data_IF_343725826273
#
_entry.id   IF_343725826273
#
_cell.length_a   1.000
_cell.length_b   1.000
_cell.length_c   1.000
_cell.angle_alpha   90.00
_cell.angle_beta   90.00
_cell.angle_gamma   90.00
#
_symmetry.space_group_name_H-M   'P 1'
#
loop_
_entity.id
_entity.type
_entity.pdbx_description
1 polymer ?
#
# COMPACT_ATOMS: atom_id res chain seq x y z
N UNK A 1 7.84 45.00 12.53
CA UNK A 1 8.63 44.31 11.85
C UNK A 1 9.10 43.67 12.67
N UNK A 2 9.75 42.46 12.34
CA UNK A 2 9.78 41.24 13.16
C UNK A 2 11.20 41.24 13.34
N UNK A 3 12.20 40.57 14.55
CA UNK A 3 13.44 40.27 14.41
C UNK A 3 14.13 39.46 13.98
N UNK A 4 15.05 39.74 13.13
CA UNK A 4 16.09 39.19 12.80
C UNK A 4 16.70 37.72 13.03
N UNK A 5 16.61 36.64 12.58
CA UNK A 5 17.22 34.94 12.63
C UNK A 5 18.43 35.29 12.65
N UNK A 6 18.88 34.48 13.56
CA UNK A 6 20.50 34.01 13.22
C UNK A 6 20.84 32.64 12.63
N UNK A 7 21.46 32.51 11.86
CA UNK A 7 22.46 31.74 11.69
C UNK A 7 22.37 30.56 12.25
N UNK A 8 23.64 30.73 13.35
CA UNK A 8 24.00 29.84 14.33
C UNK A 8 23.02 28.83 15.09
N UNK A 9 21.65 29.72 15.59
CA UNK A 9 20.66 29.17 16.53
C UNK A 9 19.71 28.57 15.47
N UNK A 10 19.78 28.58 14.11
CA UNK A 10 19.39 27.71 13.01
C UNK A 10 19.36 26.68 13.08
N UNK A 11 20.98 26.50 12.83
CA UNK A 11 22.05 24.86 12.90
C UNK A 11 21.87 24.65 14.25
N UNK A 12 21.84 25.06 15.56
CA UNK A 12 21.81 24.70 16.78
C UNK A 12 20.21 23.91 17.20
N UNK A 13 19.00 24.42 16.04
CA UNK A 13 17.72 23.73 16.09
C UNK A 13 17.97 22.40 15.68
N UNK A 14 18.40 22.79 14.21
CA UNK A 14 18.87 21.65 13.20
C UNK A 14 19.44 20.54 13.78
N UNK A 15 20.34 20.27 14.73
CA UNK A 15 20.79 19.28 15.48
C UNK A 15 19.69 18.10 16.05
N UNK A 16 18.76 18.43 16.45
CA UNK A 16 17.47 17.89 16.74
C UNK A 16 16.99 17.00 15.89
N UNK A 17 17.31 15.77 14.84
CA UNK A 17 16.45 15.55 14.35
C UNK A 17 14.50 15.23 14.32
N UNK A 18 14.52 14.67 15.06
CA UNK A 18 12.80 14.26 15.83
C UNK A 18 12.44 15.24 15.61
N UNK A 19 13.05 16.46 16.03
CA UNK A 19 11.31 17.56 15.92
C UNK A 19 12.05 18.78 15.08
N UNK A 20 11.41 19.30 13.83
CA UNK A 20 11.46 19.89 13.49
C UNK A 20 11.63 21.66 13.99
N UNK A 21 12.48 21.64 14.41
CA UNK A 21 12.22 23.28 15.07
C UNK A 21 13.33 24.37 14.76
N UNK A 22 13.77 23.82 13.72
CA UNK A 22 14.23 24.79 12.75
C UNK A 22 13.84 26.07 12.07
N UNK A 23 12.44 24.58 11.42
CA UNK A 23 11.18 25.05 10.75
C UNK A 23 10.06 26.20 11.20
N UNK A 24 9.79 25.81 12.62
CA UNK A 24 9.19 26.21 13.59
C UNK A 24 10.25 28.00 13.82
N UNK A 25 11.52 28.26 13.84
CA UNK A 25 11.97 29.17 14.42
C UNK A 25 12.44 30.16 12.82
N UNK A 26 11.56 29.71 11.34
CA UNK A 26 11.92 30.79 10.50
C UNK A 26 10.03 30.70 9.82
N UNK A 27 9.14 30.45 11.08
CA UNK A 27 7.89 30.53 10.75
C UNK A 27 7.44 29.55 9.45
N UNK A 28 7.96 28.65 9.31
CA UNK A 28 7.77 27.47 7.58
C UNK A 28 7.19 26.24 8.46
N UNK A 29 5.87 26.66 9.37
CA UNK A 29 4.93 25.78 9.79
C UNK A 29 4.36 24.51 9.15
N UNK A 30 4.43 25.00 7.58
CA UNK A 30 3.62 23.94 6.74
C UNK A 30 4.40 22.77 6.78
N UNK A 31 6.07 23.26 6.64
CA UNK A 31 7.55 22.49 6.16
C UNK A 31 7.67 21.48 7.79
N UNK A 32 7.59 22.55 8.90
CA UNK A 32 7.55 21.63 10.23
C UNK A 32 6.52 20.63 10.57
N UNK A 33 5.57 20.69 9.59
CA UNK A 33 4.18 19.67 10.22
C UNK A 33 4.74 18.62 9.59
N UNK A 34 4.87 18.56 7.70
CA UNK A 34 5.29 18.05 6.91
C UNK A 34 6.83 17.11 7.36
N UNK A 35 7.44 17.87 7.97
CA UNK A 35 8.78 17.35 8.65
C UNK A 35 8.74 16.08 9.51
N UNK A 36 7.86 17.47 10.41
CA UNK A 36 7.42 15.84 11.32
C UNK A 36 6.86 14.78 11.39
N UNK A 37 5.84 14.83 10.48
CA UNK A 37 4.77 13.75 9.98
C UNK A 37 5.80 12.29 8.91
N UNK A 38 6.56 13.37 8.28
CA UNK A 38 7.47 12.54 7.01
C UNK A 38 8.87 11.57 8.03
N UNK A 39 9.34 12.32 9.05
CA UNK A 39 10.42 12.15 9.69
C UNK A 39 11.79 12.63 9.01
N UNK A 40 11.29 13.66 8.60
CA UNK A 40 11.97 14.63 7.36
C UNK A 40 12.23 13.65 5.89
N UNK A 41 11.51 13.03 5.47
CA UNK A 41 11.57 11.74 4.39
C UNK A 41 12.73 11.24 4.16
N UNK A 42 12.40 10.92 5.21
CA UNK A 42 12.83 9.58 6.19
C UNK A 42 14.90 10.05 6.41
N UNK A 43 15.06 11.35 7.00
CA UNK A 43 16.28 11.80 7.11
C UNK A 43 16.88 12.47 5.69
N UNK A 44 16.33 12.03 4.44
CA UNK A 44 16.99 12.87 3.49
C UNK A 44 16.71 14.40 3.36
N UNK A 45 15.13 14.91 3.91
CA UNK A 45 14.90 16.34 4.27
C UNK A 45 15.62 17.07 5.15
N UNK A 46 16.63 16.81 6.12
CA UNK A 46 17.30 16.82 7.33
C UNK A 46 18.59 17.15 6.72
N UNK A 47 19.10 16.55 5.99
CA UNK A 47 20.50 16.75 5.41
C UNK A 47 20.05 17.71 4.54
N UNK A 48 19.38 17.84 3.47
CA UNK A 48 19.33 18.95 2.58
C UNK A 48 18.67 20.50 3.84
N UNK A 49 17.76 20.38 4.86
CA UNK A 49 18.28 21.33 5.39
C UNK A 49 19.13 22.09 5.52
N UNK A 50 20.29 21.08 6.32
CA UNK A 50 21.37 21.53 6.63
C UNK A 50 22.53 22.57 5.29
N UNK A 51 22.04 21.99 4.10
CA UNK A 51 22.87 22.96 3.30
C UNK A 51 21.88 24.51 2.61
N UNK A 52 20.55 24.72 2.66
CA UNK A 52 19.38 25.27 2.42
C UNK A 52 19.09 25.75 3.72
N UNK A 53 19.96 26.10 5.15
CA UNK A 53 19.69 26.50 5.62
C UNK A 53 20.20 28.10 5.49
N UNK A 54 21.16 28.73 4.87
CA UNK A 54 21.67 29.98 4.51
C UNK A 54 20.76 30.39 3.56
N UNK A 55 20.05 29.74 2.62
CA UNK A 55 18.82 30.67 2.08
C UNK A 55 17.67 30.51 2.60
N UNK A 56 17.02 29.79 3.64
CA UNK A 56 16.20 29.96 4.56
C UNK A 56 16.15 31.06 5.55
N UNK A 57 17.15 31.10 6.39
CA UNK A 57 17.64 32.31 7.02
C UNK A 57 17.16 33.51 6.27
N UNK A 58 17.89 33.72 5.12
CA UNK A 58 18.17 35.06 4.77
C UNK A 58 16.99 35.30 3.75
N UNK A 59 16.50 34.45 3.46
CA UNK A 59 14.82 34.53 2.80
C UNK A 59 13.97 35.42 3.63
N UNK A 60 14.06 34.60 5.00
CA UNK A 60 12.95 35.05 6.51
C UNK A 60 13.24 36.59 6.31
N UNK A 61 14.97 36.71 7.06
CA UNK A 61 14.96 38.12 6.76
C UNK A 61 14.98 39.28 6.00
N UNK A 62 14.88 38.70 5.11
CA UNK A 62 14.77 39.66 3.62
C UNK A 62 13.03 40.08 3.53
N UNK A 63 12.64 38.90 3.95
CA UNK A 63 10.83 39.14 3.74
C UNK A 63 10.21 39.28 4.66
N UNK A 64 10.59 39.72 5.94
CA UNK A 64 10.26 39.69 7.11
C UNK A 64 10.73 41.04 8.24
N UNK A 65 12.18 41.13 7.90
CA UNK A 65 12.90 42.30 9.00
C UNK A 65 12.84 43.32 7.96
N UNK A 66 12.92 43.45 6.68
CA UNK A 66 13.32 44.84 5.70
C UNK A 66 12.39 45.59 6.01
N UNK A 67 12.45 46.83 5.96
CA UNK A 67 11.85 47.99 6.39
C UNK A 67 10.60 48.14 4.61
N UNK A 68 10.92 47.70 4.02
CA UNK A 68 10.53 47.25 3.00
C UNK A 68 9.68 45.42 2.71
N UNK A 69 9.61 45.24 3.39
CA UNK A 69 8.85 43.69 3.50
C UNK A 69 7.39 44.15 3.06
N UNK A 70 7.07 42.89 2.08
CA UNK A 70 5.62 42.92 1.88
C UNK A 70 4.60 42.40 3.26
N UNK A 71 3.52 43.28 3.73
CA UNK A 71 2.48 42.49 4.73
C UNK A 71 2.60 41.01 4.37
N UNK A 72 2.79 40.38 5.59
CA UNK A 72 3.24 38.71 5.80
C UNK A 72 1.46 37.89 6.08
N UNK A 73 1.03 37.68 4.56
CA UNK A 73 -0.30 36.83 4.97
C UNK A 73 -0.26 34.90 4.82
N UNK A 74 0.93 34.88 5.30
CA UNK A 74 1.51 33.19 4.58
C UNK A 74 0.76 32.67 5.93
N UNK A 75 0.56 32.93 7.45
CA UNK A 75 0.13 32.24 8.17
C UNK A 75 -1.47 31.60 7.84
N UNK A 76 -2.18 32.78 7.11
CA UNK A 76 -3.62 32.47 6.82
C UNK A 76 -3.51 31.64 5.70
N UNK A 77 -2.72 31.88 4.43
CA UNK A 77 -2.58 30.71 3.28
C UNK A 77 -2.09 29.59 3.87
N UNK A 78 -1.15 29.40 5.14
CA UNK A 78 -1.28 28.35 5.23
C UNK A 78 -2.50 27.59 6.20
N UNK A 79 -2.87 28.27 7.27
CA UNK A 79 -4.07 27.89 7.89
C UNK A 79 -5.19 27.54 7.03
N UNK A 80 -5.27 27.97 5.63
CA UNK A 80 -6.44 27.33 4.71
C UNK A 80 -5.86 26.09 3.86
N UNK A 81 -4.60 26.17 3.65
CA UNK A 81 -3.81 25.06 2.39
C UNK A 81 -3.35 23.81 3.60
N UNK A 82 -2.84 24.00 4.61
CA UNK A 82 -2.27 22.72 5.59
C UNK A 82 -3.71 21.86 5.93
N UNK A 83 -4.94 21.89 6.11
CA UNK A 83 -6.00 20.98 6.54
C UNK A 83 -6.08 20.69 4.75
N UNK A 84 -6.25 21.22 3.65
CA UNK A 84 -6.30 20.70 2.60
C UNK A 84 -4.79 19.45 1.90
N UNK A 85 -3.93 20.28 2.42
CA UNK A 85 -2.73 19.47 1.81
C UNK A 85 -2.97 17.83 3.05
N UNK A 86 -3.28 17.82 4.16
CA UNK A 86 -3.34 17.31 4.88
C UNK A 86 -4.10 16.17 4.38
N UNK A 87 -5.75 16.57 4.28
CA UNK A 87 -6.35 15.86 3.54
C UNK A 87 -5.93 15.26 1.94
N UNK A 88 -5.44 15.99 1.03
CA UNK A 88 -4.53 15.03 0.27
C UNK A 88 -3.83 13.66 0.11
N UNK A 89 -2.68 14.11 1.23
CA UNK A 89 -2.22 13.28 1.94
C UNK A 89 -2.87 12.23 2.39
N UNK A 90 -3.86 12.43 3.49
CA UNK A 90 -4.35 11.03 3.36
C UNK A 90 -5.38 10.47 2.63
N UNK A 91 -5.79 11.11 1.83
CA UNK A 91 -6.71 10.30 0.40
C UNK A 91 -5.67 9.87 -0.44
N UNK A 92 -4.75 9.81 -0.46
CA UNK A 92 -3.28 9.19 -1.23
C UNK A 92 -2.87 8.15 -0.72
N UNK A 93 -3.04 8.11 0.77
CA UNK A 93 -2.57 6.94 1.78
C UNK A 93 -3.69 5.81 1.49
N UNK A 94 -4.90 6.78 1.58
CA UNK A 94 -6.30 5.58 1.67
C UNK A 94 -6.69 5.02 0.15
N UNK A 95 -5.93 5.79 -0.66
CA UNK A 95 -5.59 5.02 -2.11
C UNK A 95 -4.96 3.98 -2.61
N UNK A 96 -3.68 4.32 -2.26
CA UNK A 96 -2.34 3.44 -2.13
C UNK A 96 -2.75 1.89 -1.62
N UNK A 97 -3.19 2.38 -0.25
CA UNK A 97 -3.98 1.08 0.37
C UNK A 97 -4.49 0.21 0.05
N UNK A 98 -5.85 0.81 -0.65
CA UNK A 98 -7.17 -0.06 -1.38
C UNK A 98 -6.27 -0.59 -2.38
N UNK A 99 -5.25 0.21 -3.08
CA UNK A 99 -4.55 -0.53 -4.38
C UNK A 99 -3.77 -1.69 -4.17
N UNK A 100 -2.93 -1.68 -2.95
CA UNK A 100 -1.87 -2.23 -3.39
C UNK A 100 -2.39 -3.75 -3.35
N UNK A 101 -3.26 -4.18 -3.19
CA UNK A 101 -3.58 -5.96 -3.13
C UNK A 101 -3.59 -6.26 -4.33
N UNK A 102 -4.24 -5.40 -5.11
CA UNK A 102 -4.55 -4.86 -6.49
C UNK A 102 -2.92 -5.04 -7.50
N UNK A 103 -2.68 -3.93 -6.99
CA UNK A 103 -0.81 -3.94 -7.50
C UNK A 103 -0.01 -5.22 -7.36
N UNK A 104 -0.01 -6.07 -6.21
CA UNK A 104 0.60 -7.30 -5.79
C UNK A 104 0.08 -8.43 -6.66
N UNK A 105 -1.36 -8.13 -6.99
CA UNK A 105 -1.62 -9.23 -7.47
C UNK A 105 -0.94 -8.67 -9.67
N UNK A 106 -1.06 -7.87 -9.82
CA UNK A 106 -1.10 -7.33 -11.53
C UNK A 106 0.49 -8.12 -11.40
N UNK A 107 1.55 -7.58 -10.45
CA UNK A 107 3.18 -8.20 -10.35
C UNK A 107 3.34 -9.40 -9.83
N UNK A 108 2.63 -10.46 -9.71
CA UNK A 108 2.62 -11.57 -9.57
C UNK A 108 3.85 -11.96 -8.35
N UNK A 109 3.97 -10.83 -7.69
CA UNK A 109 4.72 -10.89 -6.40
C UNK A 109 4.03 -11.89 -4.94
N UNK A 110 2.79 -12.51 -5.63
CA UNK A 110 2.01 -13.02 -4.27
C UNK A 110 1.34 -14.43 -5.02
N UNK A 111 1.70 -14.93 -4.94
CA UNK A 111 0.14 -16.13 -5.13
C UNK A 111 -1.04 -16.68 -4.31
N UNK A 112 -1.51 -15.49 -4.41
CA UNK A 112 -3.19 -15.24 -3.20
C UNK A 112 -4.02 -16.32 -3.73
N UNK A 113 -4.09 -16.82 -4.81
CA UNK A 113 -5.25 -17.54 -5.35
C UNK A 113 -4.63 -19.07 -4.55
N UNK A 114 -3.40 -19.67 -4.54
CA UNK A 114 -2.87 -20.32 -4.01
C UNK A 114 -3.34 -21.04 -2.75
N UNK A 115 -3.27 -19.62 -2.08
CA UNK A 115 -3.56 -19.59 -0.44
C UNK A 115 -5.01 -19.25 -0.30
N UNK A 116 -5.91 -18.71 -1.27
CA UNK A 116 -7.20 -18.43 -1.11
C UNK A 116 -8.10 -19.61 -1.39
N UNK A 117 -7.56 -20.65 -2.68
CA UNK A 117 -8.51 -21.92 -2.96
C UNK A 117 -7.97 -23.45 -1.69
N UNK A 118 -6.59 -22.46 -0.90
CA UNK A 118 -6.33 -23.66 0.20
C UNK A 118 -5.50 -24.96 -0.56
N UNK A 119 -4.92 -24.57 -1.69
CA UNK A 119 -3.76 -25.87 -2.46
C UNK A 119 -2.87 -25.94 -2.45
N UNK A 120 -2.01 -27.05 -3.14
CA UNK A 120 -0.64 -26.93 -2.60
C UNK A 120 0.35 -26.10 -4.24
N UNK A 121 -0.87 -26.29 -5.49
CA UNK A 121 -0.66 -25.56 -6.47
C UNK A 121 -1.43 -24.12 -6.67
N UNK A 122 -0.90 -23.66 -7.92
CA UNK A 122 -1.65 -21.93 -8.49
C UNK A 122 -3.02 -22.95 -8.85
N UNK A 123 -4.04 -22.47 -8.31
CA UNK A 123 -5.57 -22.92 -9.37
C UNK A 123 -5.82 -22.96 -10.69
N UNK A 124 -4.69 -22.03 -11.45
CA UNK A 124 -4.96 -21.57 -13.18
C UNK A 124 -4.04 -22.70 -13.14
N UNK A 125 -2.88 -23.18 -12.94
CA UNK A 125 -1.62 -24.18 -12.96
C UNK A 125 -2.64 -25.56 -12.92
N UNK A 126 -2.93 -25.77 -11.56
CA UNK A 126 -3.76 -26.76 -11.49
C UNK A 126 -4.77 -27.65 -12.37
N UNK A 127 -5.70 -26.37 -13.20
CA UNK A 127 -6.62 -26.59 -13.77
C UNK A 127 -5.59 -26.73 -15.45
N UNK A 128 -4.45 -26.44 -15.59
CA UNK A 128 -3.93 -25.93 -17.34
C UNK A 128 -4.59 -24.89 -17.75
N UNK A 129 -4.63 -24.00 -17.06
CA UNK A 129 -5.58 -22.96 -18.02
C UNK A 129 -4.67 -21.79 -17.96
N UNK A 130 -4.89 -20.59 -19.01
CA UNK A 130 -3.91 -19.14 -18.17
C UNK A 130 -5.19 -18.52 -17.16
N UNK A 131 -4.27 -17.57 -16.51
CA UNK A 131 -5.41 -16.67 -15.08
C UNK A 131 -6.33 -16.07 -16.18
N UNK A 132 -6.15 -16.08 -17.50
CA UNK A 132 -7.34 -14.71 -18.28
C UNK A 132 -8.23 -15.83 -18.96
N UNK A 133 -8.29 -17.33 -18.73
CA UNK A 133 -8.96 -17.99 -19.17
C UNK A 133 -10.64 -17.22 -18.94
N UNK A 134 -11.16 -18.18 -19.71
CA UNK A 134 -12.64 -17.30 -19.41
C UNK A 134 -13.53 -18.67 -18.80
N UNK A 135 -14.37 -18.37 -17.35
CA UNK A 135 -15.34 -19.38 -16.90
C UNK A 135 -15.92 -20.56 -17.71
N UNK A 136 -15.64 -20.74 -19.32
CA UNK A 136 -16.23 -22.27 -19.64
C UNK A 136 -15.26 -22.52 -20.14
N UNK A 137 -14.25 -22.37 -20.18
CA UNK A 137 -12.55 -23.07 -20.19
C UNK A 137 -12.44 -23.42 -18.88
N UNK A 138 -12.58 -23.00 -17.91
CA UNK A 138 -12.09 -23.67 -16.22
C UNK A 138 -13.16 -24.62 -16.45
N UNK A 139 -14.18 -25.02 -16.61
CA UNK A 139 -15.31 -25.39 -16.52
C UNK A 139 -15.15 -26.48 -17.22
N UNK A 140 -14.64 -26.29 -18.42
CA UNK A 140 -14.15 -27.11 -19.52
C UNK A 140 -13.21 -27.92 -18.67
N UNK A 141 -11.75 -27.99 -18.64
CA UNK A 141 -10.95 -28.04 -17.73
C UNK A 141 -11.15 -28.88 -16.63
N UNK A 142 -11.97 -28.37 -15.43
CA UNK A 142 -12.34 -28.90 -14.72
C UNK A 142 -12.80 -30.69 -14.89
N UNK A 143 -13.76 -30.31 -15.82
CA UNK A 143 -14.67 -31.79 -16.00
C UNK A 143 -13.86 -32.54 -16.62
N UNK A 144 -12.77 -32.20 -17.84
CA UNK A 144 -11.41 -32.83 -17.80
C UNK A 144 -11.07 -33.21 -17.22
N UNK A 145 -10.53 -33.02 -16.17
CA UNK A 145 -9.40 -33.25 -14.88
C UNK A 145 -10.35 -34.35 -14.34
N UNK A 146 -11.59 -33.78 -13.41
CA UNK A 146 -12.72 -34.55 -12.76
C UNK A 146 -12.30 -36.51 -13.51
N UNK A 147 -12.64 -36.41 -14.93
CA UNK A 147 -12.48 -37.52 -15.69
C UNK A 147 -11.11 -38.42 -15.45
N UNK A 148 -10.61 -37.52 -15.76
CA UNK A 148 -8.95 -38.06 -15.54
C UNK A 148 -8.75 -39.02 -13.84
N UNK A 149 -9.40 -38.16 -12.82
CA UNK A 149 -8.93 -38.71 -11.38
C UNK A 149 -10.14 -39.36 -10.83
N UNK A 150 -11.10 -39.80 -11.69
CA UNK A 150 -12.36 -40.39 -11.62
C UNK A 150 -12.29 -42.09 -10.90
N UNK A 151 -12.81 -42.35 -9.93
CA UNK A 151 -12.37 -43.69 -9.61
C UNK A 151 -13.06 -44.61 -10.08
N UNK A 152 -14.27 -44.65 -11.50
CA UNK A 152 -14.61 -45.54 -12.02
C UNK A 152 -13.11 -45.50 -13.09
N UNK A 153 -12.46 -44.74 -13.50
CA UNK A 153 -11.45 -44.61 -14.83
C UNK A 153 -9.90 -45.15 -14.48
N UNK A 154 -10.10 -45.18 -12.63
CA UNK A 154 -8.51 -45.45 -12.27
C UNK A 154 -9.26 -46.27 -10.79
N UNK A 155 -9.52 -47.52 -11.11
CA UNK A 155 -9.99 -48.68 -10.27
C UNK A 155 -8.13 -48.61 -9.64
N UNK A 156 -8.48 -48.20 -8.33
CA UNK A 156 -7.37 -48.69 -7.25
C UNK A 156 -6.78 -47.42 -6.95
N UNK A 157 -6.76 -46.48 -7.66
CA UNK A 157 -6.32 -44.51 -7.14
C UNK A 157 -6.56 -44.64 -5.09
N UNK A 158 -7.37 -45.42 -5.13
CA UNK A 158 -7.51 -44.99 -3.53
C UNK A 158 -8.04 -43.29 -3.46
N UNK A 159 -7.09 -43.22 -2.14
CA UNK A 159 -6.76 -41.50 -1.53
C UNK A 159 -5.70 -40.91 -2.23
N UNK A 160 -5.11 -41.02 -3.35
CA UNK A 160 -4.42 -40.22 -4.23
C UNK A 160 -5.23 -39.30 -5.04
N UNK A 161 -6.47 -40.53 -5.77
CA UNK A 161 -7.65 -39.83 -6.29
C UNK A 161 -8.75 -38.82 -5.63
N UNK A 162 -8.87 -39.24 -4.48
CA UNK A 162 -9.94 -38.28 -3.79
C UNK A 162 -9.12 -36.94 -2.96
N UNK A 163 -7.52 -36.90 -3.01
CA UNK A 163 -6.96 -35.53 -2.58
C UNK A 163 -6.93 -35.05 -3.43
N UNK A 164 -6.59 -35.72 -4.98
CA UNK A 164 -6.69 -34.54 -6.23
C UNK A 164 -7.80 -34.23 -7.03
N UNK A 165 -8.86 -34.77 -6.52
CA UNK A 165 -10.43 -34.48 -6.58
C UNK A 165 -10.69 -33.21 -6.00
N UNK A 166 -10.41 -33.15 -5.07
CA UNK A 166 -10.50 -32.12 -3.91
C UNK A 166 -9.80 -31.40 -4.30
N UNK A 167 -8.08 -31.24 -4.58
CA UNK A 167 -7.72 -29.70 -4.68
C UNK A 167 -8.71 -29.32 -6.28
N UNK A 168 -8.79 -30.10 -7.18
CA UNK A 168 -9.41 -29.65 -8.33
C UNK A 168 -10.48 -29.56 -8.57
N UNK A 169 -11.42 -29.13 -7.33
CA UNK A 169 -12.86 -28.79 -7.17
C UNK A 169 -12.37 -27.21 -6.08
N UNK A 170 -11.67 -27.64 -5.43
CA UNK A 170 -11.51 -26.17 -4.78
C UNK A 170 -10.59 -25.13 -5.67
N UNK A 171 -9.76 -25.43 -6.41
CA UNK A 171 -9.29 -24.65 -7.12
C UNK A 171 -11.11 -24.34 -8.27
N UNK A 172 -11.38 -25.08 -8.73
CA UNK A 172 -12.65 -24.49 -9.99
C UNK A 172 -13.79 -23.70 -8.95
N UNK A 173 -13.91 -23.80 -8.44
CA UNK A 173 -14.59 -22.97 -6.71
C UNK A 173 -14.11 -21.93 -6.48
N UNK A 174 -12.63 -21.56 -6.55
CA UNK A 174 -11.79 -20.38 -6.20
C UNK A 174 -12.24 -19.76 -7.74
N UNK A 175 -11.70 -20.15 -9.08
CA UNK A 175 -12.22 -19.48 -10.33
C UNK A 175 -13.38 -18.77 -10.35
N UNK A 176 -14.76 -19.93 -10.64
CA UNK A 176 -15.92 -19.68 -10.43
C UNK A 176 -16.19 -18.53 -9.17
N UNK A 177 -15.51 -18.28 -8.21
CA UNK A 177 -16.08 -16.88 -7.28
C UNK A 177 -15.79 -15.71 -7.71
N UNK A 178 -14.10 -15.75 -8.39
CA UNK A 178 -13.36 -14.73 -9.20
C UNK A 178 -14.16 -14.34 -10.18
N UNK A 179 -14.85 -15.16 -11.04
CA UNK A 179 -15.02 -14.73 -12.15
C UNK A 179 -16.57 -14.28 -12.08
N UNK A 180 -17.30 -14.68 -11.22
CA UNK A 180 -18.63 -14.54 -10.95
C UNK A 180 -19.04 -12.96 -10.79
N UNK A 181 -19.96 -12.38 -11.21
CA UNK A 181 -20.37 -10.88 -11.22
C UNK A 181 -21.42 -10.95 -10.14
N UNK A 182 -20.25 -9.10 -9.68
CA UNK A 182 -21.12 -9.12 -8.18
C UNK A 182 -22.25 -8.62 -8.38
N UNK A 183 -22.79 -9.23 -6.93
CA UNK A 183 -24.58 -9.13 -6.88
C UNK A 183 -24.91 -7.97 -7.43
N UNK A 184 -26.52 -7.83 -7.58
CA UNK A 184 -26.72 -6.34 -7.84
C UNK A 184 -27.39 -5.28 -6.37
N UNK A 185 -26.68 -6.06 -5.41
CA UNK A 185 -27.05 -5.74 -4.10
C UNK A 185 -25.85 -5.38 -3.15
N UNK A 186 -24.77 -4.94 -3.84
CA UNK A 186 -23.62 -5.24 -3.20
C UNK A 186 -23.99 -3.39 -2.69
N UNK A 187 -23.61 -4.06 -1.28
CA UNK A 187 -23.27 -2.48 -0.54
C UNK A 187 -21.97 -2.46 -0.31
N UNK A 188 -21.54 -1.53 0.36
CA UNK A 188 -20.19 -0.77 0.91
C UNK A 188 -19.37 -1.67 1.65
N UNK A 189 -20.65 -2.15 2.76
CA UNK A 189 -19.79 -3.00 3.77
C UNK A 189 -19.51 -4.59 2.77
N UNK A 190 -19.89 -4.79 2.22
CA UNK A 190 -19.57 -5.60 1.39
C UNK A 190 -18.17 -5.67 0.33
N UNK A 191 -17.78 -4.58 0.29
CA UNK A 191 -16.47 -4.68 -0.46
C UNK A 191 -15.78 -3.87 0.60
N UNK A 192 -15.54 -3.51 1.94
CA UNK A 192 -14.91 -3.63 3.13
C UNK A 192 -13.94 -4.89 3.52
N UNK A 193 -15.38 -5.72 3.42
CA UNK A 193 -15.10 -7.02 3.89
C UNK A 193 -13.80 -7.87 2.74
N UNK A 194 -14.57 -7.69 1.49
CA UNK A 194 -13.46 -8.48 0.17
C UNK A 194 -11.76 -7.74 0.90
N UNK A 195 -11.99 -6.34 0.97
CA UNK A 195 -10.56 -5.69 1.04
C UNK A 195 -10.10 -6.42 2.33
N UNK A 196 -10.71 -6.14 3.16
CA UNK A 196 -10.12 -6.84 4.59
C UNK A 196 -9.34 -8.15 4.26
N UNK A 197 -10.32 -9.02 3.49
CA UNK A 197 -10.39 -10.69 3.18
C UNK A 197 -8.84 -10.58 2.21
N UNK A 198 -8.16 -9.47 1.17
CA UNK A 198 -7.64 -9.92 0.83
C UNK A 198 -6.19 -9.28 1.09
N UNK A 199 -6.32 -8.65 1.93
CA UNK A 199 -5.24 -7.88 3.26
C UNK A 199 -4.79 -9.21 4.54
N UNK A 200 -5.98 -9.75 4.42
CA UNK A 200 -5.86 -11.05 5.42
C UNK A 200 -4.99 -12.24 5.06
N UNK A 201 -4.91 -12.17 3.53
CA UNK A 201 -4.50 -13.06 2.53
C UNK A 201 -2.90 -13.01 2.55
N UNK A 202 -3.05 -11.55 2.26
CA UNK A 202 -1.00 -10.58 2.38
C UNK A 202 -0.40 -11.08 3.69
N UNK A 203 -1.19 -10.31 4.20
CA UNK A 203 -0.64 -10.65 5.88
C UNK A 203 -0.13 -12.24 6.11
N UNK A 204 -0.52 -13.02 5.79
CA UNK A 204 -0.99 -14.73 6.00
C UNK A 204 0.53 -15.16 5.30
N UNK A 205 0.38 -14.99 3.66
CA UNK A 205 1.73 -14.86 2.85
C UNK A 205 3.05 -14.52 3.73
N UNK A 206 2.85 -13.12 4.17
CA UNK A 206 3.98 -12.28 4.47
C UNK A 206 4.43 -12.96 5.63
N UNK A 207 3.80 -13.79 6.55
CA UNK A 207 3.96 -14.75 8.01
C UNK A 207 4.75 -15.85 6.98
N UNK A 208 3.85 -16.55 6.60
CA UNK A 208 4.91 -17.98 6.18
C UNK A 208 5.92 -17.91 5.64
N UNK A 209 6.35 -16.92 4.47
CA UNK A 209 7.86 -16.33 3.73
C UNK A 209 9.03 -15.87 5.35
N UNK A 210 8.28 -15.51 6.20
CA UNK A 210 9.34 -15.31 7.49
C UNK A 210 9.62 -16.45 7.83
N UNK A 211 8.78 -17.41 8.17
CA UNK A 211 8.87 -18.53 9.09
C UNK A 211 9.60 -19.38 8.34
N UNK A 212 9.97 -19.01 7.01
CA UNK A 212 10.57 -20.81 5.93
C UNK A 212 12.22 -20.08 5.43
N UNK A 213 12.58 -18.39 5.95
CA UNK A 213 13.67 -18.20 6.21
C UNK A 213 14.42 -18.06 7.11
N UNK A 214 13.47 -18.77 8.56
CA UNK A 214 14.25 -18.57 10.02
C UNK A 214 14.38 -19.97 10.37
N UNK A 215 14.05 -20.90 9.41
CA UNK A 215 14.28 -22.80 9.29
C UNK A 215 15.70 -22.84 8.33
#
# INVERSE_FOLDING_TARGET
>A
MQQQKRLLTSYLLWLNPVFPAHHLYMDRLAHALIAFWTLNFLGVGWILDGFLMRFYVRGFNSQRCSPDAPYDDSRKKLLCRLPLCFVGLLLLGLTTIVYIPTILHRFQVVDIDRIAAQTQVNPYELLEISQSASLQEAKAAYRSKSLQWHPDRNPGCGKECDDKMSEITKAYDLIKKRRAPAPPDRTWEGWLQDLAQDWKHIFEVIGQNKGKKDE
#
